data_IF_358816144299
#
_entry.id   IF_358816144299
#
_cell.length_a   1.000
_cell.length_b   1.000
_cell.length_c   1.000
_cell.angle_alpha   90.00
_cell.angle_beta   90.00
_cell.angle_gamma   90.00
#
_symmetry.space_group_name_H-M   'P 1'
#
loop_
_entity.id
_entity.type
_entity.pdbx_description
1 polymer ?
#
# COMPACT_ATOMS: atom_id res chain seq x y z
N UNK A 1 -61.56 -2.93 -34.55
CA UNK A 1 -62.51 -3.84 -35.07
C UNK A 1 -62.96 -2.36 -36.32
N UNK A 2 -62.93 -2.68 -37.68
CA UNK A 2 -62.45 -3.79 -38.71
C UNK A 2 -61.71 -2.74 -39.50
N UNK A 3 -60.49 -2.90 -40.53
CA UNK A 3 -60.15 -2.62 -41.68
C UNK A 3 -61.06 -2.96 -42.92
N UNK A 4 -60.66 -2.47 -44.02
CA UNK A 4 -60.15 -2.96 -45.32
C UNK A 4 -58.91 -1.97 -45.70
N UNK A 5 -58.21 -2.58 -46.47
CA UNK A 5 -57.58 -1.78 -47.72
C UNK A 5 -57.73 -2.74 -49.12
N UNK A 6 -56.93 -2.24 -50.04
CA UNK A 6 -56.66 -0.97 -50.97
C UNK A 6 -56.93 -1.42 -52.41
N UNK A 7 -57.03 -0.49 -53.10
CA UNK A 7 -56.72 -0.77 -54.63
C UNK A 7 -55.55 0.49 -55.66
N UNK A 8 -54.96 -0.19 -56.21
CA UNK A 8 -53.78 0.28 -57.15
C UNK A 8 -54.07 1.04 -58.51
N UNK A 9 -53.08 2.00 -58.43
CA UNK A 9 -52.45 2.07 -59.72
C UNK A 9 -52.92 3.26 -60.72
N UNK A 10 -51.68 3.88 -61.44
CA UNK A 10 -50.89 4.56 -62.71
C UNK A 10 -51.53 6.11 -62.51
N UNK A 11 -50.66 7.00 -63.31
CA UNK A 11 -49.83 7.40 -64.14
C UNK A 11 -49.07 7.96 -64.30
N UNK A 12 -47.58 8.30 -64.42
CA UNK A 12 -46.77 9.16 -65.58
C UNK A 12 -46.84 10.53 -65.34
N UNK A 13 -45.65 10.95 -65.48
CA UNK A 13 -44.28 11.67 -65.69
C UNK A 13 -44.98 13.28 -66.24
N UNK A 14 -44.33 14.16 -65.58
CA UNK A 14 -43.70 15.32 -66.33
C UNK A 14 -42.35 15.71 -66.09
N UNK A 15 -41.83 15.74 -66.72
CA UNK A 15 -40.47 16.39 -66.16
C UNK A 15 -40.60 18.15 -65.90
N UNK A 16 -39.85 18.22 -64.90
CA UNK A 16 -39.35 19.85 -64.40
C UNK A 16 -38.00 20.09 -63.51
N UNK A 17 -37.12 21.23 -64.40
CA UNK A 17 -36.06 21.36 -63.27
C UNK A 17 -34.92 21.16 -62.49
N UNK A 18 -33.87 21.77 -63.14
CA UNK A 18 -32.99 21.65 -62.83
C UNK A 18 -32.44 22.64 -61.23
N UNK A 19 -32.04 22.27 -60.21
CA UNK A 19 -31.46 22.58 -59.01
C UNK A 19 -30.99 21.94 -58.45
N UNK A 20 -29.70 21.23 -58.22
CA UNK A 20 -28.36 22.07 -57.53
C UNK A 20 -28.83 21.84 -56.18
N UNK A 21 -27.94 21.02 -55.41
CA UNK A 21 -27.42 20.91 -54.18
C UNK A 21 -26.72 19.74 -53.38
N UNK A 22 -25.38 19.61 -53.79
CA UNK A 22 -24.82 18.69 -52.55
C UNK A 22 -24.90 19.21 -51.39
N UNK A 23 -25.65 19.01 -50.71
CA UNK A 23 -25.33 19.23 -48.66
C UNK A 23 -24.96 17.80 -48.49
N UNK A 24 -23.69 18.45 -48.14
CA UNK A 24 -22.29 17.46 -47.33
C UNK A 24 -23.40 17.00 -46.10
N UNK A 25 -22.66 15.36 -45.53
CA UNK A 25 -22.51 14.90 -44.71
C UNK A 25 -21.48 15.29 -44.06
N UNK A 26 -21.42 16.62 -43.18
CA UNK A 26 -21.10 16.78 -41.68
C UNK A 26 -21.55 15.70 -40.83
N UNK A 27 -20.30 14.60 -40.16
CA UNK A 27 -20.79 13.72 -39.37
C UNK A 27 -20.06 14.52 -38.68
N UNK A 28 -20.57 15.15 -37.57
CA UNK A 28 -19.95 15.53 -36.28
C UNK A 28 -19.53 14.42 -35.55
N UNK A 29 -18.19 13.94 -35.56
CA UNK A 29 -17.55 13.09 -34.88
C UNK A 29 -17.22 13.98 -33.19
N UNK A 30 -18.38 13.91 -32.15
CA UNK A 30 -18.62 14.21 -30.95
C UNK A 30 -17.35 13.75 -30.40
N UNK A 31 -16.12 14.33 -30.43
CA UNK A 31 -15.13 13.90 -29.53
C UNK A 31 -15.11 14.01 -28.08
N UNK A 32 -16.15 12.68 -26.96
CA UNK A 32 -15.86 12.42 -25.85
C UNK A 32 -15.11 12.88 -25.33
N UNK A 33 -14.22 13.88 -24.89
CA UNK A 33 -13.23 13.93 -24.20
C UNK A 33 -13.87 13.03 -22.97
N UNK A 34 -13.22 12.17 -22.85
CA UNK A 34 -12.96 11.27 -21.51
C UNK A 34 -12.37 12.33 -20.41
N UNK A 35 -13.58 12.50 -19.22
CA UNK A 35 -13.60 13.44 -18.45
C UNK A 35 -11.74 12.71 -17.81
N UNK A 36 -11.16 13.12 -17.36
CA UNK A 36 -9.78 12.43 -16.67
C UNK A 36 -10.87 12.13 -15.11
N UNK A 37 -10.37 10.77 -14.51
CA UNK A 37 -10.81 10.50 -13.58
C UNK A 37 -9.75 11.14 -11.72
N UNK A 38 -10.46 11.89 -11.79
CA UNK A 38 -9.97 12.56 -9.95
C UNK A 38 -9.19 11.16 -9.65
N UNK A 39 -8.59 11.84 -8.20
CA UNK A 39 -8.15 10.95 -6.99
C UNK A 39 -9.20 9.88 -6.17
N UNK A 40 -8.86 9.12 -5.36
CA UNK A 40 -10.13 8.86 -4.39
C UNK A 40 -10.50 9.43 -3.47
N UNK A 41 -10.39 10.85 -3.93
CA UNK A 41 -11.29 11.93 -3.19
C UNK A 41 -11.66 13.16 -3.92
N UNK A 42 -12.43 14.14 -3.29
CA UNK A 42 -12.87 15.47 -4.14
C UNK A 42 -11.78 16.24 -4.34
N UNK A 43 -11.45 16.98 -5.47
CA UNK A 43 -10.59 18.00 -5.91
C UNK A 43 -10.84 19.21 -5.63
N UNK A 44 -12.46 19.41 -5.34
CA UNK A 44 -12.94 20.39 -4.92
C UNK A 44 -12.63 21.33 -3.74
N UNK A 45 -12.43 20.16 -2.64
CA UNK A 45 -11.86 20.70 -1.43
C UNK A 45 -10.87 19.96 -0.76
N UNK A 46 -9.54 19.82 -1.22
CA UNK A 46 -8.29 19.64 -0.77
C UNK A 46 -8.13 20.02 0.59
N UNK A 47 -7.62 18.88 1.50
CA UNK A 47 -7.72 19.63 3.06
C UNK A 47 -6.29 19.49 3.29
N UNK A 48 -5.61 19.07 2.80
CA UNK A 48 -3.72 18.69 3.16
C UNK A 48 -2.76 19.37 1.88
N UNK A 49 -1.55 19.13 2.20
CA UNK A 49 -0.77 19.54 1.44
C UNK A 49 -0.68 18.24 0.66
N UNK A 50 -0.69 17.50 0.45
CA UNK A 50 -0.64 16.10 -0.29
C UNK A 50 -1.98 16.13 -1.23
N UNK A 51 -3.24 16.30 -0.45
CA UNK A 51 -4.14 16.04 -1.27
C UNK A 51 -4.21 17.07 -2.66
N UNK A 52 -3.41 18.54 -2.41
CA UNK A 52 -3.22 20.03 -3.10
C UNK A 52 -2.40 18.62 -4.30
N UNK A 53 -1.28 18.39 -4.18
CA UNK A 53 -0.48 18.26 -4.74
C UNK A 53 -1.13 16.88 -5.86
N UNK A 54 -1.43 15.58 -5.11
CA UNK A 54 -2.43 15.07 -5.85
C UNK A 54 -3.20 15.31 -6.88
N UNK A 55 -4.33 16.54 -7.00
CA UNK A 55 -4.93 16.84 -7.01
C UNK A 55 -4.17 17.52 -8.63
N UNK A 56 -3.26 18.19 -7.88
CA UNK A 56 -2.83 19.12 -9.52
C UNK A 56 -1.85 17.75 -10.30
N UNK A 57 -2.06 16.74 -9.89
CA UNK A 57 -1.13 15.62 -10.54
C UNK A 57 -1.74 14.39 -11.60
N UNK A 58 -2.05 14.20 -12.69
CA UNK A 58 -2.78 13.12 -12.75
C UNK A 58 -2.20 11.90 -12.85
N UNK A 59 -0.67 11.51 -12.91
CA UNK A 59 0.02 10.29 -12.10
C UNK A 59 -0.34 10.26 -10.66
N UNK A 60 -0.06 11.06 -9.98
CA UNK A 60 -0.63 10.82 -8.53
C UNK A 60 -1.84 10.43 -7.87
N UNK A 61 -2.76 10.87 -8.93
CA UNK A 61 -4.41 10.94 -8.77
C UNK A 61 -4.49 9.49 -9.20
N UNK A 62 -4.04 8.76 -10.37
CA UNK A 62 -4.26 7.57 -10.63
C UNK A 62 -3.50 6.20 -9.48
N UNK A 63 -2.46 6.65 -8.99
CA UNK A 63 -1.85 6.13 -7.80
C UNK A 63 -2.62 6.09 -6.48
N UNK A 64 -2.69 7.23 -6.28
CA UNK A 64 -4.10 7.11 -5.45
C UNK A 64 -4.64 6.22 -5.79
N UNK A 65 -5.67 6.39 -6.77
CA UNK A 65 -6.91 5.24 -6.93
C UNK A 65 -6.27 3.53 -6.85
N UNK A 66 -5.53 3.74 -7.35
CA UNK A 66 -4.67 2.48 -7.37
C UNK A 66 -4.69 1.77 -5.73
N UNK A 67 -4.06 2.81 -4.51
CA UNK A 67 -3.83 2.56 -3.64
C UNK A 67 -5.00 2.27 -3.19
N UNK A 68 -5.93 2.93 -3.40
CA UNK A 68 -7.71 2.97 -2.83
C UNK A 68 -8.41 1.84 -3.14
N UNK A 69 -8.05 1.52 -4.48
CA UNK A 69 -9.08 -0.46 -4.97
C UNK A 69 -7.78 -1.34 -4.34
N UNK A 70 -6.62 -0.87 -4.00
CA UNK A 70 -5.77 -2.13 -3.79
C UNK A 70 -6.27 -2.47 -1.96
N UNK A 71 -6.58 -1.42 -1.44
CA UNK A 71 -6.95 -1.38 -0.11
C UNK A 71 -7.83 -2.15 0.29
N UNK A 72 -9.18 -1.67 -0.46
CA UNK A 72 -10.47 -2.09 -0.45
C UNK A 72 -10.74 -3.71 -0.63
N UNK A 73 -9.60 -4.19 -1.75
CA UNK A 73 -9.50 -4.80 -2.12
C UNK A 73 -8.98 -6.40 -1.54
N UNK A 74 -7.81 -5.75 -0.72
CA UNK A 74 -7.12 -6.73 0.77
C UNK A 74 -8.27 -6.38 1.60
N UNK A 75 -8.85 -5.21 2.37
CA UNK A 75 -9.44 -5.22 3.05
C UNK A 75 -10.99 -5.96 3.14
N UNK A 76 -11.42 -6.72 1.86
CA UNK A 76 -12.78 -7.71 1.61
C UNK A 76 -12.02 -8.90 1.72
N UNK A 77 -10.68 -9.77 1.37
CA UNK A 77 -10.65 -11.02 2.00
C UNK A 77 -9.69 -11.19 2.80
N UNK A 78 -9.07 -10.53 3.77
CA UNK A 78 -8.39 -10.41 4.98
C UNK A 78 -9.63 -10.86 5.97
N UNK A 79 -9.24 -11.76 7.01
CA UNK A 79 -9.89 -12.23 8.47
C UNK A 79 -9.85 -10.55 9.48
N UNK A 80 -10.24 -10.98 10.60
CA UNK A 80 -10.47 -9.62 11.78
C UNK A 80 -9.50 -9.31 11.97
N UNK A 81 -8.53 -10.12 12.10
CA UNK A 81 -6.90 -9.37 12.74
C UNK A 81 -6.45 -8.91 12.01
N UNK A 82 -6.15 -9.35 10.46
CA UNK A 82 -5.56 -9.03 9.33
C UNK A 82 -6.15 -7.24 9.04
N UNK A 83 -7.92 -7.21 9.00
CA UNK A 83 -8.58 -6.02 8.55
C UNK A 83 -8.07 -4.89 9.88
N UNK A 84 -8.36 -5.07 11.15
CA UNK A 84 -7.30 -4.48 11.86
C UNK A 84 -6.30 -4.21 11.81
N UNK A 85 -5.07 -4.84 11.39
CA UNK A 85 -3.45 -4.33 10.88
C UNK A 85 -3.72 -3.59 9.57
N UNK A 86 -4.79 -3.79 8.99
CA UNK A 86 -4.76 -3.32 7.35
C UNK A 86 -5.36 -1.60 8.09
N UNK A 87 -6.16 -1.25 8.54
CA UNK A 87 -7.01 0.13 9.34
C UNK A 87 -5.56 0.82 9.57
N UNK A 88 -4.81 0.00 11.02
CA UNK A 88 -3.65 0.94 11.29
C UNK A 88 -2.67 1.23 9.85
N UNK A 89 -2.12 0.27 9.41
CA UNK A 89 -1.43 0.22 8.84
C UNK A 89 -1.67 1.27 7.56
N UNK A 90 -3.13 1.33 7.29
CA UNK A 90 -3.71 2.23 6.08
C UNK A 90 -3.31 4.24 6.54
N UNK A 91 -3.58 4.06 7.82
CA UNK A 91 -4.22 5.13 9.24
C UNK A 91 -2.07 6.14 9.05
N UNK A 92 -1.07 4.93 9.13
CA UNK A 92 -0.11 5.45 9.64
C UNK A 92 0.65 5.83 7.92
N UNK A 93 0.32 5.17 6.99
CA UNK A 93 0.61 5.52 5.54
C UNK A 93 0.54 6.99 5.15
N UNK A 94 -1.48 7.21 5.39
CA UNK A 94 -2.25 8.62 5.31
C UNK A 94 -1.41 10.08 6.02
N UNK A 95 -1.16 9.23 7.26
CA UNK A 95 -0.18 10.58 8.34
C UNK A 95 0.85 10.64 7.72
N UNK A 96 2.24 9.88 7.20
CA UNK A 96 3.60 9.69 6.85
C UNK A 96 3.49 10.52 5.43
N UNK A 97 2.43 9.97 4.73
CA UNK A 97 2.29 11.11 3.53
C UNK A 97 2.29 12.94 3.96
N UNK A 98 1.36 12.82 4.76
CA UNK A 98 0.84 14.58 4.63
C UNK A 98 1.79 15.05 5.88
N UNK A 99 2.78 14.66 6.81
CA UNK A 99 4.03 15.04 6.97
C UNK A 99 5.03 14.67 6.01
N UNK A 100 4.98 14.00 5.41
CA UNK A 100 6.41 14.13 4.26
C UNK A 100 6.24 15.05 3.36
N UNK A 101 4.58 15.10 2.63
CA UNK A 101 4.17 16.28 2.13
C UNK A 101 4.49 17.67 2.55
N UNK A 102 5.22 17.67 3.44
CA UNK A 102 5.52 19.27 3.33
C UNK A 102 7.14 19.68 3.66
N UNK A 103 8.01 18.52 3.15
CA UNK A 103 9.20 18.45 2.76
C UNK A 103 9.12 18.94 1.09
N UNK A 104 10.54 19.20 0.72
CA UNK A 104 10.86 19.14 -0.38
C UNK A 104 11.51 18.47 -1.33
N UNK A 105 11.99 17.51 -0.42
CA UNK A 105 13.10 15.93 -1.07
C UNK A 105 11.66 14.95 -1.05
N UNK A 106 10.66 15.03 -0.63
CA UNK A 106 9.43 13.75 -0.81
C UNK A 106 9.35 13.01 -2.05
N UNK A 107 9.76 12.05 -2.29
CA UNK A 107 9.25 11.46 -3.85
C UNK A 107 7.70 10.77 -3.68
N UNK A 108 7.00 11.58 -3.74
CA UNK A 108 5.60 10.67 -3.01
C UNK A 108 5.29 10.01 -4.51
N UNK A 109 5.79 10.01 -5.47
CA UNK A 109 5.41 9.24 -6.74
C UNK A 109 5.96 7.53 -6.25
N UNK A 110 7.26 7.52 -5.56
CA UNK A 110 8.13 6.46 -5.19
C UNK A 110 7.23 5.93 -4.59
N UNK A 111 6.94 6.52 -3.27
CA UNK A 111 6.63 6.49 -2.09
C UNK A 111 4.74 5.73 -2.34
N UNK A 112 4.21 6.26 -3.44
CA UNK A 112 2.78 5.95 -4.16
C UNK A 112 2.55 4.31 -4.25
N UNK A 113 3.89 4.25 -5.06
CA UNK A 113 4.03 2.79 -5.95
C UNK A 113 4.74 2.31 -5.11
N UNK A 114 5.62 2.40 -4.33
CA UNK A 114 5.51 1.41 -3.30
C UNK A 114 4.63 0.76 -2.28
N UNK A 115 3.98 1.62 -1.91
CA UNK A 115 2.35 1.38 -1.51
C UNK A 115 1.26 0.91 -2.23
N UNK A 116 1.12 0.69 -3.48
CA UNK A 116 -0.06 0.13 -3.87
C UNK A 116 0.86 -1.32 -4.50
N UNK A 117 1.86 -1.43 -4.27
CA UNK A 117 2.55 -2.97 -4.94
C UNK A 117 2.54 -3.83 -3.33
N UNK A 118 2.78 -2.90 -2.50
CA UNK A 118 3.02 -3.38 -0.98
C UNK A 118 0.91 -4.12 -0.72
N UNK A 119 0.00 -2.85 -0.72
CA UNK A 119 -1.33 -3.74 -0.99
C UNK A 119 -1.55 -4.83 -2.11
N UNK A 120 -1.08 -4.22 -3.01
CA UNK A 120 -1.56 -5.74 -4.38
C UNK A 120 -0.83 -6.88 -3.98
N UNK A 121 0.05 -6.73 -3.04
CA UNK A 121 0.65 -8.10 -2.72
C UNK A 121 0.64 -9.10 -1.44
N UNK A 122 -0.16 -8.23 -0.36
CA UNK A 122 -0.88 -8.78 0.70
C UNK A 122 -1.33 -10.37 0.25
N UNK A 123 -1.19 -11.27 1.19
CA UNK A 123 -1.56 -12.55 1.35
C UNK A 123 -2.79 -12.64 2.15
N UNK A 124 -4.17 -12.89 1.64
CA UNK A 124 -5.15 -13.12 2.70
C UNK A 124 -5.09 -13.85 3.55
N UNK A 125 -4.43 -15.29 3.16
CA UNK A 125 -4.22 -16.18 4.21
C UNK A 125 -3.60 -16.64 4.99
N UNK A 126 -4.22 -16.34 6.02
CA UNK A 126 -2.90 -17.05 7.25
C UNK A 126 -1.95 -17.76 7.18
N UNK A 127 -0.39 -16.96 6.94
CA UNK A 127 0.44 -18.74 7.38
C UNK A 127 0.17 -19.07 7.94
N UNK A 128 1.08 -20.49 8.10
CA UNK A 128 1.16 -21.52 9.57
C UNK A 128 2.12 -21.77 10.25
N UNK A 129 3.73 -21.07 9.61
CA UNK A 129 4.47 -20.60 10.47
C UNK A 129 5.20 -19.15 10.03
N UNK A 130 5.96 -18.43 10.88
CA UNK A 130 6.51 -16.99 10.41
C UNK A 130 7.47 -16.95 9.15
N UNK A 131 7.96 -17.91 8.05
CA UNK A 131 8.53 -17.76 7.47
C UNK A 131 8.12 -16.79 6.48
N UNK A 132 8.91 -16.00 5.59
CA UNK A 132 8.45 -14.83 4.77
C UNK A 132 8.86 -14.14 4.84
N UNK A 133 8.16 -13.27 4.17
CA UNK A 133 8.19 -10.89 4.17
C UNK A 133 6.79 -10.81 4.40
N UNK A 134 6.93 -10.12 6.14
CA UNK A 134 5.64 -9.37 6.27
C UNK A 134 5.88 -7.91 6.42
N UNK A 135 5.10 -6.96 6.36
CA UNK A 135 5.13 -5.70 5.56
C UNK A 135 4.51 -4.41 6.53
N UNK A 136 4.60 -3.61 6.50
CA UNK A 136 3.53 -2.62 6.81
C UNK A 136 3.92 -1.43 6.30
N UNK A 137 2.99 -0.16 6.66
CA UNK A 137 3.51 0.90 6.04
C UNK A 137 5.19 1.64 6.43
N UNK A 138 5.70 1.26 7.73
CA UNK A 138 6.63 2.02 8.23
C UNK A 138 7.98 0.40 7.96
N UNK A 139 8.07 -0.70 7.46
CA UNK A 139 9.00 -1.30 6.83
C UNK A 139 8.34 -2.81 6.62
N UNK A 140 10.01 -3.64 6.93
CA UNK A 140 9.51 -4.84 6.59
C UNK A 140 9.86 -5.92 7.78
N UNK A 141 9.64 -7.01 8.33
CA UNK A 141 10.66 -8.09 8.71
C UNK A 141 10.24 -9.28 7.65
N UNK A 142 11.78 -9.69 7.39
CA UNK A 142 11.89 -10.86 6.93
C UNK A 142 12.38 -12.13 7.84
N UNK A 143 11.75 -13.36 7.33
CA UNK A 143 12.11 -14.60 8.18
C UNK A 143 12.13 -15.70 7.32
N UNK A 144 13.74 -16.11 7.45
CA UNK A 144 14.51 -17.28 6.70
C UNK A 144 14.62 -18.40 7.83
N UNK A 145 13.63 -19.71 7.31
CA UNK A 145 14.34 -20.97 8.38
C UNK A 145 15.83 -21.01 7.86
N UNK A 146 16.36 -21.81 8.78
CA UNK A 146 17.46 -21.65 9.08
C UNK A 146 17.90 -23.62 9.40
N UNK A 147 19.00 -24.07 9.94
CA UNK A 147 18.86 -25.30 10.26
C UNK A 147 18.64 -25.33 11.86
N UNK A 148 17.99 -26.52 12.26
CA UNK A 148 17.56 -26.56 13.96
C UNK A 148 16.26 -26.02 14.36
N UNK A 149 15.39 -25.57 13.47
CA UNK A 149 14.22 -24.62 13.93
C UNK A 149 14.74 -23.78 14.17
N UNK A 150 15.81 -22.77 14.22
CA UNK A 150 16.11 -21.41 14.58
C UNK A 150 15.78 -20.71 12.99
N UNK A 151 15.71 -19.42 12.77
CA UNK A 151 15.26 -18.84 11.74
C UNK A 151 16.57 -17.67 11.64
N UNK A 152 16.55 -16.92 10.48
CA UNK A 152 17.60 -15.37 10.33
C UNK A 152 16.19 -14.66 10.21
N UNK A 153 16.34 -13.51 10.70
CA UNK A 153 15.23 -12.64 11.07
C UNK A 153 16.17 -11.25 10.99
N UNK A 154 15.17 -10.26 9.39
CA UNK A 154 16.02 -8.88 8.95
C UNK A 154 15.09 -8.10 9.79
N UNK A 155 14.93 -7.56 9.92
CA UNK A 155 13.55 -5.98 11.01
C UNK A 155 14.53 -4.52 10.19
N UNK A 156 13.39 -4.07 9.52
CA UNK A 156 13.88 -2.74 8.91
C UNK A 156 12.78 -2.16 9.18
N UNK A 157 12.44 -0.99 9.80
CA UNK A 157 11.49 0.30 9.72
C UNK A 157 12.00 1.85 9.62
N UNK A 158 11.35 2.16 9.52
CA UNK A 158 11.59 3.98 9.13
C UNK A 158 10.56 4.70 9.90
N UNK A 159 10.58 6.00 10.42
CA UNK A 159 9.27 6.81 10.73
C UNK A 159 9.16 7.84 9.70
N UNK A 160 7.43 8.40 9.92
CA UNK A 160 7.42 9.15 9.01
C UNK A 160 7.96 10.60 8.81
N UNK A 161 8.84 11.04 9.24
CA UNK A 161 9.73 12.29 9.71
C UNK A 161 11.12 12.18 9.05
N UNK A 162 11.41 13.44 8.49
CA UNK A 162 12.11 13.77 7.43
C UNK A 162 13.57 13.10 8.22
N UNK A 163 14.49 13.59 9.52
CA UNK A 163 15.48 13.38 9.78
C UNK A 163 15.46 12.07 10.97
N UNK A 164 14.17 11.10 10.82
CA UNK A 164 14.24 9.97 11.53
C UNK A 164 15.19 8.97 11.11
N UNK A 165 16.26 8.09 11.77
CA UNK A 165 16.90 6.82 11.54
C UNK A 165 16.45 5.73 11.78
N UNK A 166 16.96 5.18 10.80
CA UNK A 166 15.69 3.18 10.93
C UNK A 166 16.06 2.76 11.79
N UNK A 167 15.22 1.85 12.19
CA UNK A 167 15.11 0.38 13.03
C UNK A 167 15.97 -0.83 12.34
N UNK A 168 16.75 -1.00 12.59
CA UNK A 168 17.69 -2.43 11.58
C UNK A 168 18.21 -3.00 12.74
N UNK A 169 17.23 -4.35 12.48
CA UNK A 169 17.75 -5.30 13.38
C UNK A 169 17.92 -6.98 12.84
N UNK A 170 19.47 -7.47 12.65
CA UNK A 170 19.35 -8.40 11.66
C UNK A 170 20.26 -9.33 12.54
N UNK A 171 19.42 -10.98 13.10
CA UNK A 171 19.77 -11.33 14.23
C UNK A 171 19.08 -12.60 14.26
N UNK A 172 19.33 -13.65 14.99
CA UNK A 172 18.70 -15.14 15.09
C UNK A 172 17.01 -14.93 15.93
N UNK A 173 16.34 -15.80 15.73
CA UNK A 173 14.91 -15.71 15.68
C UNK A 173 14.77 -17.46 16.61
N UNK A 174 14.84 -17.16 17.45
CA UNK A 174 14.21 -19.00 17.90
C UNK A 174 12.42 -18.64 18.91
N UNK A 175 11.59 -20.17 17.83
CA UNK A 175 10.46 -20.20 18.45
C UNK A 175 10.16 -20.68 20.06
N UNK A 176 9.43 -19.92 21.05
CA UNK A 176 9.17 -20.25 22.60
C UNK A 176 7.67 -20.20 22.52
N UNK A 177 7.13 -21.70 22.45
CA UNK A 177 5.57 -21.86 21.98
C UNK A 177 5.06 -21.77 20.85
N UNK A 178 4.28 -20.26 20.93
CA UNK A 178 3.09 -19.85 19.91
C UNK A 178 4.15 -18.29 18.77
N UNK A 179 5.18 -18.20 20.11
CA UNK A 179 6.22 -16.78 19.66
C UNK A 179 7.57 -16.73 19.17
N UNK A 180 8.07 -16.29 17.90
CA UNK A 180 9.19 -16.38 17.92
C UNK A 180 9.99 -15.40 18.56
N UNK A 181 10.95 -15.34 19.15
CA UNK A 181 11.92 -14.67 20.03
C UNK A 181 13.19 -14.48 19.23
N UNK A 182 13.10 -13.32 19.06
CA UNK A 182 14.25 -12.66 18.63
C UNK A 182 15.39 -11.77 19.09
N UNK A 183 16.61 -11.97 18.86
CA UNK A 183 18.03 -11.72 19.12
C UNK A 183 18.05 -12.08 20.22
N UNK A 184 17.96 -13.71 21.14
CA UNK A 184 18.06 -14.20 22.36
C UNK A 184 18.79 -15.10 21.91
N UNK A 185 19.19 -15.62 21.06
CA UNK A 185 19.68 -17.57 20.66
C UNK A 185 21.09 -17.88 21.35
N UNK A 186 21.74 -16.93 21.51
CA UNK A 186 22.91 -16.50 22.32
C UNK A 186 23.36 -15.40 23.27
N UNK A 187 24.35 -15.67 24.00
CA UNK A 187 24.81 -14.69 24.76
C UNK A 187 25.45 -13.43 23.77
N UNK A 188 25.95 -13.64 23.15
CA UNK A 188 26.80 -12.88 21.86
C UNK A 188 25.91 -11.60 21.36
N UNK A 189 24.60 -12.49 21.14
CA UNK A 189 22.90 -11.60 20.21
C UNK A 189 22.74 -10.78 21.65
N UNK A 190 22.51 -11.51 22.89
CA UNK A 190 21.74 -10.71 23.64
C UNK A 190 22.68 -9.14 24.32
N UNK A 191 24.11 -10.22 24.02
CA UNK A 191 24.70 -8.53 24.47
C UNK A 191 25.37 -7.40 23.35
N UNK A 192 25.36 -7.63 22.13
CA UNK A 192 25.20 -6.97 21.24
C UNK A 192 24.00 -6.12 21.08
N UNK A 193 22.90 -6.61 21.52
CA UNK A 193 21.59 -6.06 21.21
C UNK A 193 21.27 -5.17 22.73
N UNK A 194 22.16 -5.09 23.89
CA UNK A 194 21.75 -4.67 25.21
C UNK A 194 20.84 -5.58 25.98
N UNK A 195 20.70 -6.25 25.78
CA UNK A 195 19.37 -7.26 26.36
C UNK A 195 18.29 -7.15 25.81
N UNK A 196 18.07 -6.28 24.54
CA UNK A 196 16.92 -6.20 23.83
C UNK A 196 16.41 -6.97 23.02
N UNK A 197 15.38 -7.32 23.26
CA UNK A 197 15.21 -8.45 22.19
C UNK A 197 13.44 -8.03 21.11
N UNK A 198 12.53 -8.96 20.19
CA UNK A 198 11.82 -8.84 19.80
C UNK A 198 10.69 -9.97 19.97
N UNK A 199 9.95 -9.77 20.42
CA UNK A 199 8.47 -11.14 20.09
C UNK A 199 7.57 -10.68 18.77
N UNK A 200 7.72 -11.96 18.35
CA UNK A 200 6.47 -11.93 17.14
C UNK A 200 5.54 -13.53 17.13
N UNK A 201 4.61 -12.23 17.17
CA UNK A 201 3.22 -13.21 17.68
C UNK A 201 2.37 -13.05 16.33
N UNK A 202 1.90 -14.31 16.12
CA UNK A 202 1.06 -14.48 14.53
C UNK A 202 -0.62 -14.39 15.35
N UNK A 203 -1.39 -13.42 15.18
CA UNK A 203 -2.87 -13.98 15.06
C UNK A 203 -3.65 -14.00 13.79
N UNK A 204 -4.78 -14.64 13.46
CA UNK A 204 -4.96 -14.86 12.27
C UNK A 204 -3.86 -14.29 10.85
N UNK A 205 -4.67 -13.23 10.34
CA UNK A 205 -3.17 -13.44 8.94
C UNK A 205 -2.20 -12.26 9.32
N UNK A 206 -2.20 -11.41 10.35
CA UNK A 206 -1.31 -10.40 10.88
C UNK A 206 -0.43 -11.20 11.59
N UNK A 207 0.84 -10.20 11.45
CA UNK A 207 2.04 -10.43 12.80
C UNK A 207 2.38 -9.43 13.46
N UNK A 208 2.28 -9.17 14.80
CA UNK A 208 2.43 -7.99 15.70
C UNK A 208 4.05 -8.91 15.81
N UNK A 209 4.59 -7.38 16.22
CA UNK A 209 5.76 -6.97 16.48
C UNK A 209 5.85 -6.25 17.69
N UNK A 210 6.49 -6.94 19.12
CA UNK A 210 6.72 -6.01 20.04
C UNK A 210 8.05 -6.04 20.58
N UNK A 211 8.61 -4.69 20.72
CA UNK A 211 9.69 -4.64 21.41
C UNK A 211 9.99 -5.19 23.15
N UNK A 212 10.84 -5.62 23.16
CA UNK A 212 11.16 -6.58 24.85
C UNK A 212 12.06 -5.66 24.72
N UNK A 213 11.70 -4.87 26.21
CA UNK A 213 12.92 -3.77 27.19
C UNK A 213 13.39 -4.55 28.12
N UNK A 214 14.53 -4.51 28.22
CA UNK A 214 15.49 -5.40 29.30
C UNK A 214 15.23 -4.58 30.65
N UNK A 215 15.16 -5.02 31.62
CA UNK A 215 15.02 -3.97 32.97
C UNK A 215 16.31 -3.40 33.17
N UNK A 216 17.32 -3.68 33.02
CA UNK A 216 18.85 -3.13 32.85
C UNK A 216 19.01 -1.65 32.03
N UNK A 217 17.92 -1.42 30.85
CA UNK A 217 18.29 -0.09 29.67
C UNK A 217 16.99 0.99 30.64
N UNK A 218 16.52 1.20 31.57
CA UNK A 218 15.94 2.14 31.66
C UNK A 218 14.74 3.03 30.87
N UNK A 219 15.24 4.03 30.71
CA UNK A 219 14.29 4.52 29.43
C UNK A 219 14.95 4.57 27.93
N UNK A 220 16.54 4.29 28.16
CA UNK A 220 16.89 3.59 27.02
C UNK A 220 15.95 3.64 25.72
N UNK A 221 16.86 3.84 24.24
CA UNK A 221 15.79 3.19 23.60
C UNK A 221 16.92 1.98 22.97
N UNK A 222 16.65 1.01 21.99
CA UNK A 222 17.40 0.06 21.49
C UNK A 222 18.77 0.37 20.94
N UNK A 223 19.84 -0.20 21.29
CA UNK A 223 20.72 -0.08 20.23
C UNK A 223 20.45 0.31 18.96
N UNK A 224 20.01 -0.75 18.12
CA UNK A 224 19.50 -1.09 16.70
C UNK A 224 17.95 0.15 15.94
N UNK A 225 17.90 0.93 17.16
CA UNK A 225 16.92 1.56 17.16
C UNK A 225 17.36 3.42 17.18
N UNK A 226 17.08 4.22 15.82
CA UNK A 226 17.78 5.34 15.82
C UNK A 226 16.42 6.18 17.09
N UNK A 227 16.66 7.69 16.87
CA UNK A 227 15.55 8.55 18.20
C UNK A 227 14.41 8.38 16.99
N UNK A 228 13.14 7.86 18.55
CA UNK A 228 12.21 8.23 18.41
C UNK A 228 11.46 6.52 17.29
N UNK A 229 12.33 5.55 16.46
CA UNK A 229 11.89 4.79 15.86
C UNK A 229 11.49 3.87 16.36
N UNK A 230 10.97 2.48 15.98
CA UNK A 230 10.37 1.31 16.73
C UNK A 230 10.09 0.44 15.71
N UNK A 231 10.13 -0.63 16.07
CA UNK A 231 9.85 -2.19 15.47
C UNK A 231 8.23 -2.36 15.73
N UNK A 232 7.98 -1.54 16.48
CA UNK A 232 6.76 -2.50 17.16
C UNK A 232 5.47 -2.22 15.92
N UNK A 233 4.68 -2.66 16.10
CA UNK A 233 3.48 -2.87 15.05
C UNK A 233 3.10 -4.10 14.31
N UNK A 234 1.57 -3.76 13.98
CA UNK A 234 1.54 -5.21 13.05
C UNK A 234 1.88 -5.24 11.63
N UNK A 235 2.12 -6.63 10.98
CA UNK A 235 2.55 -6.61 9.75
C UNK A 235 1.76 -7.66 8.98
N UNK A 236 1.64 -7.45 7.58
CA UNK A 236 0.80 -8.35 6.72
C UNK A 236 1.51 -8.73 6.13
N UNK A 237 1.23 -10.01 5.87
CA UNK A 237 2.07 -10.82 4.68
C UNK A 237 2.20 -10.97 3.55
N UNK A 238 3.25 -10.75 2.87
CA UNK A 238 3.47 -9.80 1.25
C UNK A 238 4.09 -11.06 0.44
N UNK A 239 3.79 -10.87 -0.61
CA UNK A 239 5.23 -12.23 -1.59
C UNK A 239 5.85 -11.53 -2.22
N UNK A 240 6.39 -10.25 -2.41
CA UNK A 240 7.42 -9.80 -2.83
C UNK A 240 7.46 -8.42 -2.64
N UNK A 241 8.19 -7.51 -2.54
CA UNK A 241 8.22 -6.44 -2.57
C UNK A 241 9.62 -5.74 -3.32
N UNK A 242 9.20 -4.47 -3.94
CA UNK A 242 10.39 -3.47 -4.65
C UNK A 242 11.57 -3.21 -3.51
N UNK A 243 12.70 -3.01 -3.54
CA UNK A 243 13.67 -2.59 -2.48
C UNK A 243 12.11 -0.95 -1.98
N UNK A 244 12.48 -0.85 -0.94
CA UNK A 244 11.50 0.46 -0.41
C UNK A 244 12.55 2.02 -0.34
N UNK A 245 12.02 2.55 -1.40
CA UNK A 245 12.57 3.81 -1.64
C UNK A 245 13.04 4.57 -0.07
N UNK A 246 12.43 4.34 0.78
CA UNK A 246 12.89 5.30 1.78
C UNK A 246 13.85 4.86 2.52
N UNK A 247 14.59 3.50 2.09
CA UNK A 247 15.52 3.03 3.09
C UNK A 247 16.74 3.05 1.62
N UNK A 248 17.45 4.35 1.77
CA UNK A 248 18.54 4.89 1.17
C UNK A 248 19.62 4.16 1.45
N UNK A 249 20.69 3.40 0.71
CA UNK A 249 21.36 2.81 0.83
C UNK A 249 23.02 3.94 1.43
N UNK A 250 23.47 3.44 2.25
CA UNK A 250 24.51 4.49 2.69
C UNK A 250 25.71 4.23 2.05
#
# INVERSE_FOLDING_TARGET
MSTPAPVHSRATSARNGLRGVLLGLIGLAGATTAAVAGPSFDCNSPRTRSERLICASQDLSDLDRRISNAYRNASGALDAPGKSALRVDQHLFLESRDIQAQTDDYDMKADFEWRAKLLENIQPDARSGFTGLWANAYGEIRITPVRGGVFEVDIATVQPYPSFPVCQLKTSGSPQGTILVVGNATAAERDANDGWTVRLIRNGTALTAELQRPPSSGMSSPPFCGFRTSIDGDYLPVHRMPADPRFKAE
#
